data_IF_549746481690
#
_entry.id   IF_549746481690
#
_cell.length_a   1.000
_cell.length_b   1.000
_cell.length_c   1.000
_cell.angle_alpha   90.00
_cell.angle_beta   90.00
_cell.angle_gamma   90.00
#
_symmetry.space_group_name_H-M   'P 1'
#
loop_
_entity.id
_entity.type
_entity.pdbx_description
1 polymer ?
#
# COMPACT_ATOMS: atom_id res chain seq x y z
N UNK A 1 -16.55 0.27 -13.36
CA UNK A 1 -15.65 -0.06 -12.54
C UNK A 1 -14.31 -0.87 -12.87
N UNK A 2 -13.07 -0.52 -12.71
CA UNK A 2 -12.38 -1.01 -12.45
C UNK A 2 -12.06 -1.78 -11.42
N UNK A 3 -12.06 -3.18 -11.40
CA UNK A 3 -12.25 -4.10 -9.77
C UNK A 3 -10.81 -4.00 -9.10
N UNK A 4 -10.85 -3.01 -8.35
CA UNK A 4 -9.70 -2.92 -7.46
C UNK A 4 -9.76 -4.03 -6.08
N UNK A 5 -11.38 -4.52 -6.50
CA UNK A 5 -11.27 -5.44 -5.74
C UNK A 5 -10.31 -7.13 -6.23
N UNK A 6 -10.61 -7.19 -7.52
CA UNK A 6 -9.93 -8.37 -8.41
C UNK A 6 -8.36 -8.02 -7.96
N UNK A 7 -7.25 -7.03 -7.96
CA UNK A 7 -6.70 -6.47 -7.53
C UNK A 7 -6.36 -7.34 -5.99
N UNK A 8 -7.11 -7.30 -5.12
CA UNK A 8 -6.91 -7.80 -4.34
C UNK A 8 -7.18 -8.94 -3.67
N UNK A 9 -7.96 -9.56 -4.38
CA UNK A 9 -8.77 -10.61 -3.67
C UNK A 9 -8.01 -11.80 -3.77
N UNK A 10 -6.97 -12.25 -4.44
CA UNK A 10 -6.11 -13.47 -4.35
C UNK A 10 -5.51 -12.59 -3.10
N UNK A 11 -4.87 -11.52 -2.46
CA UNK A 11 -3.62 -10.91 -1.17
C UNK A 11 -5.05 -10.85 -0.31
N UNK A 12 -6.24 -10.61 -0.27
CA UNK A 12 -7.05 -10.61 0.69
C UNK A 12 -7.13 -12.19 1.41
N UNK A 13 -7.32 -13.01 0.44
CA UNK A 13 -7.62 -14.36 0.76
C UNK A 13 -5.95 -15.23 1.56
N UNK A 14 -5.22 -14.65 0.98
CA UNK A 14 -4.05 -15.13 1.75
C UNK A 14 -3.54 -14.25 3.29
N UNK A 15 -4.12 -13.11 3.36
CA UNK A 15 -4.10 -12.19 4.46
C UNK A 15 -5.14 -12.46 5.27
N UNK A 16 -6.33 -13.45 5.26
CA UNK A 16 -7.42 -13.16 6.05
C UNK A 16 -7.05 -14.31 7.12
N UNK A 17 -5.79 -15.09 6.91
CA UNK A 17 -5.54 -15.92 7.85
C UNK A 17 -3.53 -15.30 8.68
N UNK A 18 -3.76 -14.26 8.03
CA UNK A 18 -2.55 -14.23 8.86
C UNK A 18 -1.75 -12.43 8.89
N UNK A 19 -3.19 -11.39 8.49
CA UNK A 19 -2.58 -9.73 8.68
C UNK A 19 -2.95 -9.44 10.21
N UNK A 20 -1.67 -8.95 10.70
CA UNK A 20 -1.46 -8.46 11.90
C UNK A 20 -2.50 -7.36 12.58
N UNK A 21 -2.66 -6.88 13.19
CA UNK A 21 -3.51 -5.88 12.99
C UNK A 21 -2.51 -4.54 12.81
N UNK A 22 -3.03 -3.73 11.99
CA UNK A 22 -2.25 -2.12 11.74
C UNK A 22 -2.57 -0.90 12.40
N UNK A 23 -2.16 -0.63 13.41
CA UNK A 23 -2.60 0.63 14.24
C UNK A 23 -2.78 1.41 13.26
N UNK A 24 -4.09 2.25 13.36
CA UNK A 24 -4.45 3.46 12.60
C UNK A 24 -4.15 4.43 13.20
N UNK A 25 -3.53 5.46 11.60
CA UNK A 25 -2.29 6.43 11.81
C UNK A 25 -3.12 7.88 13.15
N UNK A 26 -3.65 7.42 13.84
CA UNK A 26 -5.01 8.79 14.15
C UNK A 26 -5.35 8.20 15.99
N UNK A 27 -4.19 7.55 16.08
CA UNK A 27 -4.89 7.45 17.57
C UNK A 27 -5.79 6.88 18.65
N UNK A 28 -7.21 6.29 17.63
CA UNK A 28 -8.25 5.73 17.66
C UNK A 28 -8.36 4.13 18.11
N UNK A 29 -7.41 3.68 18.69
CA UNK A 29 -7.08 2.12 18.92
C UNK A 29 -6.77 1.75 17.52
N UNK A 30 -6.62 -0.23 18.01
CA UNK A 30 -6.37 -0.91 17.00
C UNK A 30 -7.83 -0.95 16.31
N UNK A 31 -7.34 -0.93 15.04
CA UNK A 31 -8.67 -1.17 13.50
C UNK A 31 -7.99 -2.45 13.12
N UNK A 32 -8.67 -2.93 12.50
CA UNK A 32 -8.34 -4.24 11.93
C UNK A 32 -8.60 -3.71 10.45
N UNK A 33 -7.30 -3.92 9.93
CA UNK A 33 -7.15 -4.07 7.84
C UNK A 33 -8.55 -5.28 7.55
N UNK A 34 -9.39 -4.65 7.03
CA UNK A 34 -10.30 -5.72 6.32
C UNK A 34 -9.93 -5.50 4.18
N UNK A 35 -9.17 -6.07 3.46
CA UNK A 35 -9.06 -5.88 2.10
C UNK A 35 -10.18 -5.78 1.15
N UNK A 36 -11.25 -6.95 1.77
CA UNK A 36 -12.94 -6.66 1.23
C UNK A 36 -13.64 -5.74 1.65
N UNK A 37 -13.69 -4.99 2.81
CA UNK A 37 -14.07 -3.73 2.88
C UNK A 37 -13.93 -2.10 2.89
N UNK A 38 -14.18 -1.74 1.64
CA UNK A 38 -14.20 -0.60 0.95
C UNK A 38 -14.08 0.35 2.02
N UNK A 39 -14.40 0.46 3.23
CA UNK A 39 -14.28 1.55 4.43
C UNK A 39 -12.78 1.28 4.72
N UNK A 40 -12.55 0.15 5.18
CA UNK A 40 -11.44 -0.46 6.12
C UNK A 40 -10.42 0.06 5.06
N UNK A 41 -10.28 -0.09 3.55
CA UNK A 41 -9.23 0.03 2.56
C UNK A 41 -9.66 1.33 2.45
N UNK A 42 -10.35 2.26 2.58
CA UNK A 42 -10.08 3.70 2.43
C UNK A 42 -9.55 4.16 3.70
N UNK A 43 -9.90 3.93 5.02
CA UNK A 43 -9.35 4.28 5.99
C UNK A 43 -7.64 4.12 5.93
N UNK A 44 -7.45 2.77 6.06
CA UNK A 44 -5.78 2.24 5.58
C UNK A 44 -5.04 2.40 4.34
N UNK A 45 -5.57 3.64 3.29
CA UNK A 45 -4.79 3.54 1.86
C UNK A 45 -3.46 3.86 1.96
N UNK A 46 -3.07 4.61 2.93
CA UNK A 46 -1.81 5.70 2.94
C UNK A 46 -0.94 4.34 3.66
N UNK A 47 -1.19 3.50 4.55
CA UNK A 47 -0.68 2.34 5.09
C UNK A 47 -0.61 1.47 4.27
N UNK A 48 -1.10 0.99 3.52
CA UNK A 48 -1.00 0.11 1.82
C UNK A 48 -0.21 0.48 1.32
N UNK A 49 -0.53 1.43 0.74
CA UNK A 49 1.29 2.53 0.07
C UNK A 49 2.16 1.71 0.24
N UNK A 50 2.26 2.28 1.62
CA UNK A 50 3.68 2.27 1.61
C UNK A 50 4.02 1.06 1.92
N UNK A 51 3.16 -0.42 2.14
CA UNK A 51 3.60 -1.50 2.43
C UNK A 51 3.61 -2.25 1.22
N UNK A 52 2.87 -1.60 0.07
CA UNK A 52 3.39 -2.46 -0.74
C UNK A 52 4.73 -1.53 -2.32
N UNK A 53 4.97 -0.29 -1.42
CA UNK A 53 6.00 0.62 -2.07
C UNK A 53 7.19 0.10 -0.88
N UNK A 54 7.08 -0.37 -0.11
CA UNK A 54 8.31 -1.37 0.81
C UNK A 54 9.60 -1.94 -0.09
N UNK A 55 8.90 -2.57 -1.07
CA UNK A 55 10.07 -3.39 -2.49
C UNK A 55 10.81 -2.40 -3.46
N UNK A 56 10.22 -1.09 -3.47
CA UNK A 56 11.18 -0.59 -4.22
C UNK A 56 12.22 0.04 -4.17
N UNK A 57 12.75 0.14 -3.09
CA UNK A 57 14.81 -0.12 -2.67
C UNK A 57 15.27 -1.53 -2.97
N UNK A 58 16.31 -1.99 -3.32
CA UNK A 58 17.02 -3.01 -2.62
C UNK A 58 17.64 -3.16 -1.45
N UNK A 59 18.00 -4.27 -1.00
CA UNK A 59 19.03 -4.61 -0.15
C UNK A 59 20.09 -3.77 -0.07
N UNK A 60 20.98 -2.97 -0.95
CA UNK A 60 22.12 -1.75 -1.60
C UNK A 60 21.20 -0.26 -1.09
N UNK A 61 20.11 -0.13 -0.94
CA UNK A 61 20.19 0.90 -0.77
C UNK A 61 19.37 1.87 -2.24
N UNK A 62 19.44 1.05 -3.68
CA UNK A 62 19.20 1.44 -4.56
C UNK A 62 17.90 1.56 -4.93
N UNK A 63 17.38 2.43 -5.54
CA UNK A 63 16.16 2.42 -6.42
C UNK A 63 15.71 1.38 -6.95
N UNK A 64 14.71 0.56 -7.32
CA UNK A 64 14.16 -0.14 -8.38
C UNK A 64 13.44 0.39 -9.60
N UNK A 65 12.65 1.59 -9.28
CA UNK A 65 11.98 2.49 -9.71
C UNK A 65 12.40 4.02 -10.01
N UNK A 66 11.78 4.23 -11.09
CA UNK A 66 12.04 5.84 -11.24
C UNK A 66 11.09 6.79 -10.53
N UNK A 67 11.59 8.41 -10.17
CA UNK A 67 11.04 9.10 -9.23
C UNK A 67 9.41 9.08 -9.76
N UNK A 68 8.90 8.72 -10.97
CA UNK A 68 7.03 8.84 -11.23
C UNK A 68 6.64 7.50 -10.26
N UNK A 69 7.11 6.67 -10.48
CA UNK A 69 6.56 5.45 -9.57
C UNK A 69 6.45 5.56 -8.23
N UNK A 70 7.56 5.97 -7.37
CA UNK A 70 7.91 6.38 -5.69
C UNK A 70 6.94 7.22 -5.47
N UNK A 71 6.45 6.31 -3.69
CA UNK A 71 5.57 6.78 -3.14
C UNK A 71 5.98 7.66 -2.27
N UNK A 72 5.37 9.26 -2.05
CA UNK A 72 5.84 10.51 -1.58
C UNK A 72 5.30 10.32 -0.03
N UNK A 73 6.12 10.47 0.75
CA UNK A 73 5.52 10.87 2.39
C UNK A 73 4.50 11.76 2.76
N UNK A 74 3.34 11.37 3.49
CA UNK A 74 2.74 12.16 3.53
C UNK A 74 3.09 13.04 4.64
N UNK A 75 2.63 14.70 4.14
CA UNK A 75 3.29 15.37 4.96
C UNK A 75 4.97 15.78 4.35
N UNK A 76 5.35 15.16 3.97
CA UNK A 76 7.22 15.28 3.34
C UNK A 76 7.16 16.51 2.32
N UNK A 77 8.53 16.58 2.15
CA UNK A 77 8.75 17.96 0.49
C UNK A 77 8.60 16.87 -0.62
N UNK A 78 8.58 17.56 -1.68
CA UNK A 78 8.74 17.04 -3.35
C UNK A 78 9.39 15.75 -3.61
N UNK A 79 10.46 15.97 -3.21
CA UNK A 79 11.78 14.81 -2.65
C UNK A 79 11.57 13.79 -1.53
N UNK A 80 10.45 14.09 -0.74
CA UNK A 80 10.87 12.91 0.17
C UNK A 80 9.54 11.85 0.30
N UNK A 81 10.51 10.55 -0.48
CA UNK A 81 9.82 9.48 -1.04
C UNK A 81 10.55 8.15 0.61
N UNK A 82 9.12 7.25 0.50
CA UNK A 82 9.03 6.29 1.23
C UNK A 82 10.36 5.44 1.06
N UNK A 83 11.49 5.16 1.55
CA UNK A 83 12.38 4.60 1.67
C UNK A 83 12.32 3.12 1.77
N UNK A 84 11.63 2.61 2.80
CA UNK A 84 11.25 1.27 3.57
C UNK A 84 10.19 1.53 3.86
N UNK A 85 9.21 0.32 4.17
CA UNK A 85 8.30 0.01 4.71
C UNK A 85 8.14 -1.27 6.17
N UNK A 86 8.15 -1.52 7.40
CA UNK A 86 8.48 -2.19 8.35
C UNK A 86 7.90 -3.49 7.69
N UNK A 87 7.26 -3.74 7.43
CA UNK A 87 6.20 -5.10 7.21
C UNK A 87 6.08 -4.54 5.23
N UNK A 88 6.84 -4.69 4.38
CA UNK A 88 6.80 -4.84 2.78
C UNK A 88 5.55 -5.73 2.35
N UNK A 89 4.76 -5.70 1.44
CA UNK A 89 3.92 -6.34 1.15
C UNK A 89 4.07 -6.45 -0.29
N UNK A 90 3.09 -7.88 -1.00
CA UNK A 90 3.55 -9.06 -0.49
C UNK A 90 4.70 -9.78 0.13
N UNK A 91 4.68 -10.67 1.31
CA UNK A 91 5.81 -11.11 2.52
C UNK A 91 7.24 -11.47 1.01
N UNK A 92 6.75 -12.34 -0.34
CA UNK A 92 7.36 -12.81 -0.92
C UNK A 92 8.15 -12.24 -2.09
N UNK A 93 8.03 -11.11 -1.92
CA UNK A 93 8.72 -9.66 -2.71
C UNK A 93 7.47 -8.93 -3.25
N UNK A 94 8.12 -8.07 -4.33
CA UNK A 94 7.65 -6.81 -4.70
C UNK A 94 6.10 -7.41 -5.93
N UNK A 95 4.90 -6.32 -5.75
CA UNK A 95 4.08 -6.49 -6.71
C UNK A 95 4.06 -6.39 -8.22
N UNK A 96 3.58 -6.89 -9.35
CA UNK A 96 4.02 -5.92 -10.40
C UNK A 96 3.69 -4.66 -10.53
N UNK A 97 4.57 -3.67 -11.01
CA UNK A 97 4.10 -2.47 -10.82
C UNK A 97 2.92 -1.95 -11.58
N UNK A 98 2.24 -2.83 -12.86
CA UNK A 98 0.94 -2.25 -13.12
C UNK A 98 -0.23 -2.47 -11.87
N UNK A 99 -0.22 -3.11 -11.04
CA UNK A 99 -0.88 -3.24 -10.06
C UNK A 99 -0.71 -2.21 -8.69
N UNK A 100 0.32 -1.66 -8.47
CA UNK A 100 0.99 -0.91 -7.95
C UNK A 100 -0.04 0.63 -8.33
N UNK A 101 0.73 0.82 -9.53
CA UNK A 101 0.10 2.01 -10.13
C UNK A 101 -1.27 2.11 -10.48
N UNK A 102 -1.98 1.55 -10.66
CA UNK A 102 -3.93 1.09 -10.27
C UNK A 102 -4.26 1.35 -9.00
N UNK A 103 -3.66 1.03 -7.90
CA UNK A 103 -3.79 1.39 -6.67
C UNK A 103 -3.76 2.87 -6.58
N UNK A 104 -2.09 3.11 -6.67
CA UNK A 104 -1.65 4.40 -6.54
C UNK A 104 -2.92 5.37 -7.33
N UNK A 105 -3.36 5.08 -8.61
CA UNK A 105 -4.22 5.94 -9.72
C UNK A 105 -5.83 6.08 -8.64
N UNK A 106 -6.18 5.07 -8.04
CA UNK A 106 -7.51 5.05 -7.63
C UNK A 106 -7.37 5.48 -6.54
N UNK A 107 -6.54 5.94 -5.30
CA UNK A 107 -5.87 6.94 -4.60
C UNK A 107 -6.36 8.21 -4.73
N UNK A 108 -5.42 8.52 -5.50
CA UNK A 108 -5.38 9.75 -6.58
C UNK A 108 -6.54 10.18 -7.24
N UNK A 109 -7.66 9.61 -7.54
CA UNK A 109 -8.61 9.52 -8.01
C UNK A 109 -9.70 10.09 -6.85
N UNK A 110 -9.56 9.86 -5.55
CA UNK A 110 -10.12 10.10 -4.59
C UNK A 110 -11.24 9.05 -3.86
N UNK A 111 -10.62 7.88 -4.93
CA UNK A 111 -10.77 6.16 -4.14
C UNK A 111 -12.95 6.13 -4.37
N UNK A 112 -12.92 6.45 -5.45
CA UNK A 112 -14.08 6.50 -5.87
C UNK A 112 -14.69 4.81 -6.09
N UNK A 113 -16.09 4.58 -5.39
CA UNK A 113 -16.59 3.51 -6.08
C UNK A 113 -16.72 3.14 -7.25
#
# INVERSE_FOLDING_TARGET
MRDVLVLFFKYANDMQNQAPPITAPNGAGLKILYLNDYASVKQFHYAIQVAIHGYDRDSDGKWRVPPAQRLRKQGGGAEDWVASAPHPMPPDGRMPQQAIDIFDQWVRDGMLP
#
